data_IF_992282977608
#
_entry.id   IF_992282977608
#
_cell.length_a   1.000
_cell.length_b   1.000
_cell.length_c   1.000
_cell.angle_alpha   90.00
_cell.angle_beta   90.00
_cell.angle_gamma   90.00
#
_symmetry.space_group_name_H-M   'P 1'
#
loop_
_entity.id
_entity.type
_entity.pdbx_description
1 polymer ?
#
# COMPACT_ATOMS: atom_id res chain seq x y z
N UNK A 1 1.68 71.03 72.36
CA UNK A 1 2.47 70.45 72.05
C UNK A 1 2.18 69.23 71.15
N UNK A 2 1.72 68.97 70.00
CA UNK A 2 1.20 68.08 69.46
C UNK A 2 2.34 67.09 68.54
N UNK A 3 2.64 65.84 68.99
CA UNK A 3 3.67 64.60 68.26
C UNK A 3 2.50 64.31 67.19
N UNK A 4 3.28 64.98 65.50
CA UNK A 4 2.62 64.11 64.77
C UNK A 4 3.59 62.44 64.38
N UNK A 5 2.35 61.61 64.24
CA UNK A 5 3.16 60.43 64.15
C UNK A 5 3.11 60.07 62.84
N UNK A 6 4.01 59.86 61.48
CA UNK A 6 3.89 59.60 60.14
C UNK A 6 3.80 58.00 60.00
N UNK A 7 2.64 57.13 59.85
CA UNK A 7 2.69 55.93 59.66
C UNK A 7 3.48 55.75 57.80
N UNK A 8 4.62 54.82 58.03
CA UNK A 8 4.97 54.82 56.83
C UNK A 8 4.26 53.48 56.41
N UNK A 9 3.28 53.45 55.38
CA UNK A 9 2.81 52.26 54.28
C UNK A 9 3.88 51.80 53.29
N UNK A 10 4.32 50.57 53.96
CA UNK A 10 4.84 50.09 52.38
C UNK A 10 3.95 49.24 52.03
N UNK A 11 4.30 49.39 50.56
CA UNK A 11 3.57 48.82 49.32
C UNK A 11 3.89 47.22 49.15
N UNK A 12 4.07 46.53 49.56
CA UNK A 12 4.49 45.40 48.93
C UNK A 12 4.01 44.86 47.51
N UNK A 13 4.40 45.20 46.47
CA UNK A 13 3.90 44.83 44.68
C UNK A 13 4.22 43.38 45.11
N UNK A 14 3.41 42.32 45.25
CA UNK A 14 3.51 41.26 44.64
C UNK A 14 3.14 40.80 42.95
N UNK A 15 4.65 40.81 42.16
CA UNK A 15 4.20 39.88 40.99
C UNK A 15 3.70 39.10 40.88
N UNK A 16 2.52 38.55 40.39
CA UNK A 16 1.91 37.90 39.92
C UNK A 16 2.18 37.09 39.18
N UNK A 17 3.65 35.70 38.38
CA UNK A 17 3.98 35.38 37.87
C UNK A 17 2.81 34.88 37.07
N UNK A 18 2.28 35.79 35.65
CA UNK A 18 1.44 35.08 34.97
C UNK A 18 2.05 33.89 34.15
N UNK A 19 2.26 32.48 34.20
CA UNK A 19 3.01 31.59 33.72
C UNK A 19 1.34 31.09 33.04
N UNK A 20 1.52 31.76 31.62
CA UNK A 20 0.57 31.06 30.73
C UNK A 20 0.63 29.69 30.54
N UNK A 21 -0.05 28.81 30.36
CA UNK A 21 -0.67 27.51 30.28
C UNK A 21 0.19 27.05 28.72
N UNK A 22 1.58 26.16 29.45
CA UNK A 22 2.43 25.71 28.32
C UNK A 22 1.64 25.02 26.83
N UNK A 23 1.47 25.52 26.28
CA UNK A 23 0.51 24.65 25.43
C UNK A 23 1.41 23.07 24.76
N UNK A 24 1.17 22.95 25.16
CA UNK A 24 1.69 21.38 24.96
C UNK A 24 1.72 21.24 23.42
N UNK A 25 2.29 21.17 22.39
CA UNK A 25 2.31 21.04 21.17
C UNK A 25 2.43 19.55 21.19
N UNK A 26 1.12 18.81 21.31
CA UNK A 26 1.08 17.87 20.48
C UNK A 26 2.05 17.42 19.43
N UNK A 27 3.00 16.89 19.27
CA UNK A 27 3.85 16.26 18.06
C UNK A 27 2.62 15.45 17.47
N UNK A 28 2.05 15.59 16.35
CA UNK A 28 1.58 15.09 15.40
C UNK A 28 2.06 13.77 15.14
N UNK A 29 1.78 12.48 15.15
CA UNK A 29 3.12 11.57 15.35
C UNK A 29 2.70 11.62 14.27
N UNK A 30 3.48 11.18 13.29
CA UNK A 30 3.21 10.90 12.10
C UNK A 30 2.96 9.47 12.01
N UNK A 31 1.62 9.06 11.10
CA UNK A 31 1.09 7.84 11.21
C UNK A 31 2.17 7.35 9.82
N UNK A 32 2.38 6.11 10.10
CA UNK A 32 3.55 5.28 9.40
C UNK A 32 2.45 3.99 9.21
N UNK A 33 2.57 3.64 8.25
CA UNK A 33 2.37 2.27 7.89
C UNK A 33 3.14 1.12 8.26
N UNK A 34 3.02 -0.28 8.77
CA UNK A 34 3.43 -0.98 8.84
C UNK A 34 4.06 -2.01 7.49
N UNK A 35 5.23 -2.55 7.97
CA UNK A 35 5.83 -3.54 7.20
C UNK A 35 5.51 -5.09 7.19
N UNK A 36 5.37 -6.44 6.18
CA UNK A 36 5.25 -7.44 6.55
C UNK A 36 6.18 -8.04 5.56
N UNK A 37 6.79 -9.03 6.28
CA UNK A 37 7.82 -10.15 5.47
C UNK A 37 7.59 -11.51 5.68
N UNK A 38 6.28 -11.84 5.97
CA UNK A 38 5.64 -13.43 5.78
C UNK A 38 4.72 -13.41 5.66
N UNK A 39 3.98 -14.17 5.25
CA UNK A 39 2.48 -15.21 5.03
C UNK A 39 1.85 -14.86 6.51
N UNK A 40 1.67 -14.91 7.50
CA UNK A 40 1.14 -14.72 8.52
C UNK A 40 0.91 -12.97 8.61
N UNK A 41 1.23 -12.32 8.03
CA UNK A 41 0.97 -10.80 7.87
C UNK A 41 0.66 -9.88 9.29
N UNK A 42 2.13 -10.62 9.74
CA UNK A 42 2.31 -10.30 11.36
C UNK A 42 3.31 -8.52 10.93
N UNK A 43 2.33 -7.70 11.47
CA UNK A 43 3.22 -6.30 11.14
C UNK A 43 4.35 -5.79 11.88
N UNK A 44 4.73 -5.46 11.44
CA UNK A 44 6.71 -4.69 11.96
C UNK A 44 6.29 -3.60 11.94
N UNK A 45 6.48 -2.65 13.09
CA UNK A 45 7.10 -0.90 12.91
C UNK A 45 8.01 -0.49 12.83
N UNK A 46 8.21 0.15 12.26
CA UNK A 46 9.71 1.05 12.28
C UNK A 46 9.43 2.64 12.49
N UNK A 47 10.67 3.30 13.02
CA UNK A 47 10.46 4.66 13.57
C UNK A 47 10.78 5.58 12.19
N UNK A 48 11.59 5.25 11.67
CA UNK A 48 11.82 5.48 9.98
C UNK A 48 12.05 4.73 9.36
N UNK A 49 12.58 5.00 7.64
CA UNK A 49 12.87 3.99 6.56
C UNK A 49 13.87 3.36 6.94
N UNK A 50 15.58 3.91 7.45
CA UNK A 50 16.55 3.82 7.68
C UNK A 50 16.72 2.75 8.86
N UNK A 51 15.41 2.74 9.65
CA UNK A 51 15.52 1.42 10.72
C UNK A 51 15.28 0.05 9.88
N UNK A 52 14.76 0.56 9.04
CA UNK A 52 13.89 -1.16 8.01
C UNK A 52 15.58 -2.04 7.46
N UNK A 53 15.77 -3.29 8.63
CA UNK A 53 16.85 -3.82 7.99
C UNK A 53 16.93 -4.16 6.33
N UNK A 54 18.03 -4.35 6.21
CA UNK A 54 19.07 -4.38 4.49
C UNK A 54 18.62 -5.64 3.92
N UNK A 55 18.19 -6.84 4.99
CA UNK A 55 17.85 -7.85 4.44
C UNK A 55 16.37 -8.06 4.67
N UNK A 56 15.34 -7.53 4.79
CA UNK A 56 13.83 -7.52 5.32
C UNK A 56 13.42 -7.46 3.65
N UNK A 57 12.35 -8.24 3.70
CA UNK A 57 11.57 -8.91 2.49
C UNK A 57 11.59 -7.57 1.45
N UNK A 58 11.78 -7.52 0.31
CA UNK A 58 11.68 -7.21 -0.84
C UNK A 58 10.91 -7.88 -2.17
N UNK A 59 9.92 -7.39 -2.69
CA UNK A 59 9.84 -8.13 -3.71
C UNK A 59 11.04 -8.23 -5.07
N UNK A 60 10.90 -9.85 -5.02
CA UNK A 60 12.46 -9.62 -6.58
C UNK A 60 12.37 -9.11 -7.51
N UNK A 61 13.54 -9.65 -8.10
CA UNK A 61 13.44 -9.19 -9.63
C UNK A 61 12.29 -10.40 -10.23
N UNK A 62 11.59 -9.62 -11.34
CA UNK A 62 10.83 -10.45 -12.13
C UNK A 62 10.55 -9.95 -13.69
N UNK A 63 10.19 -10.52 -14.51
CA UNK A 63 10.26 -10.05 -16.12
C UNK A 63 9.03 -10.62 -16.67
N UNK A 64 7.73 -9.77 -16.73
CA UNK A 64 6.85 -10.16 -17.40
C UNK A 64 5.76 -9.54 -18.34
N UNK A 65 5.13 -9.42 -18.93
CA UNK A 65 4.65 -8.41 -20.29
C UNK A 65 3.09 -7.85 -20.11
N UNK A 66 3.02 -6.97 -19.99
CA UNK A 66 1.57 -6.33 -20.15
C UNK A 66 0.62 -6.47 -21.15
N UNK A 67 -0.65 -6.00 -21.08
CA UNK A 67 -1.37 -6.08 -22.20
C UNK A 67 -0.94 -5.61 -23.47
N UNK A 68 -0.41 -4.58 -23.61
CA UNK A 68 0.38 -3.80 -25.03
C UNK A 68 1.71 -4.36 -25.52
N UNK A 69 2.21 -5.66 -24.56
CA UNK A 69 3.28 -6.86 -25.09
C UNK A 69 4.76 -5.79 -24.50
N UNK A 70 4.42 -5.00 -23.89
CA UNK A 70 5.72 -3.97 -23.29
C UNK A 70 6.01 -5.22 -21.93
N UNK A 71 7.49 -5.06 -21.62
CA UNK A 71 8.11 -5.74 -20.72
C UNK A 71 7.70 -5.01 -19.50
N UNK A 72 7.36 -5.32 -18.18
CA UNK A 72 7.28 -4.76 -17.23
C UNK A 72 8.36 -5.70 -15.70
N UNK A 73 8.98 -5.17 -15.02
CA UNK A 73 10.35 -5.62 -14.30
C UNK A 73 9.68 -5.54 -12.71
N UNK A 74 10.84 -5.56 -11.94
CA UNK A 74 10.79 -5.40 -10.49
C UNK A 74 11.06 -3.59 -10.75
N UNK A 75 11.74 -3.17 -11.59
CA UNK A 75 12.72 -2.20 -11.30
C UNK A 75 11.29 -0.74 -11.72
N UNK A 76 10.33 -1.49 -12.59
CA UNK A 76 9.34 -0.41 -13.00
C UNK A 76 8.25 -0.12 -11.85
N UNK A 77 8.71 -0.84 -10.50
CA UNK A 77 8.04 -0.42 -9.06
C UNK A 77 9.05 0.65 -8.17
N UNK A 78 10.29 0.77 -8.73
CA UNK A 78 11.39 1.56 -8.27
C UNK A 78 10.54 3.06 -7.93
N UNK A 79 10.72 3.33 -6.79
CA UNK A 79 10.07 4.54 -6.69
C UNK A 79 8.65 5.15 -6.60
N UNK A 80 7.82 3.92 -6.57
CA UNK A 80 6.11 3.87 -7.55
C UNK A 80 5.56 3.09 -6.05
N UNK A 81 4.28 3.77 -5.86
CA UNK A 81 3.74 2.63 -5.18
C UNK A 81 3.07 2.08 -5.90
N UNK A 82 3.13 1.03 -5.75
CA UNK A 82 2.32 -0.35 -6.66
C UNK A 82 0.97 -0.87 -5.38
N UNK A 83 -0.12 -1.05 -6.11
CA UNK A 83 -1.18 -2.05 -6.16
C UNK A 83 -1.25 -2.98 -6.66
N UNK A 84 -1.48 -4.55 -6.00
CA UNK A 84 -0.90 -5.92 -6.58
C UNK A 84 -2.22 -6.56 -6.23
N UNK A 85 -2.90 -7.15 -7.45
CA UNK A 85 -3.97 -8.40 -7.34
C UNK A 85 -4.10 -9.25 -8.18
N UNK A 86 -4.35 -10.52 -7.90
CA UNK A 86 -4.58 -11.76 -9.01
C UNK A 86 -5.43 -12.35 -9.62
N UNK A 87 -5.39 -12.42 -10.70
CA UNK A 87 -7.07 -12.41 -11.58
C UNK A 87 -6.80 -13.62 -12.50
N UNK A 88 -7.70 -13.56 -13.48
CA UNK A 88 -8.40 -13.90 -14.52
C UNK A 88 -9.11 -14.25 -15.54
N UNK A 89 -8.60 -14.01 -16.97
CA UNK A 89 -10.08 -13.38 -17.98
C UNK A 89 -11.49 -14.19 -17.85
N UNK A 90 -11.34 -15.28 -17.42
CA UNK A 90 -12.56 -16.36 -17.66
C UNK A 90 -12.91 -16.62 -16.49
N UNK A 91 -12.85 -15.70 -15.10
CA UNK A 91 -13.37 -16.16 -13.57
C UNK A 91 -15.24 -15.62 -13.66
N UNK A 92 -15.26 -17.40 -13.43
CA UNK A 92 -16.87 -17.08 -13.60
C UNK A 92 -17.93 -16.39 -11.90
N UNK A 93 -16.34 -16.24 -10.80
CA UNK A 93 -17.21 -16.26 -9.73
C UNK A 93 -16.51 -14.72 -9.17
N UNK A 94 -15.65 -14.60 -8.20
CA UNK A 94 -15.50 -13.13 -7.49
C UNK A 94 -14.68 -12.25 -8.23
N UNK A 95 -14.32 -12.54 -9.07
CA UNK A 95 -13.59 -11.29 -10.08
C UNK A 95 -14.03 -10.18 -10.62
N UNK A 96 -15.57 -10.70 -10.75
CA UNK A 96 -16.96 -9.33 -10.84
C UNK A 96 -17.08 -8.42 -10.30
N UNK A 97 -17.06 -9.01 -8.81
CA UNK A 97 -17.36 -8.30 -7.73
C UNK A 97 -15.68 -7.33 -7.34
N UNK A 98 -14.66 -8.09 -7.60
CA UNK A 98 -13.38 -7.65 -7.60
C UNK A 98 -13.02 -6.45 -8.38
N UNK A 99 -13.85 -6.11 -9.46
CA UNK A 99 -13.64 -5.16 -10.90
C UNK A 99 -14.34 -4.22 -10.11
N UNK A 100 -15.28 -4.54 -9.74
CA UNK A 100 -16.21 -2.98 -8.92
C UNK A 100 -15.51 -1.95 -8.37
N UNK A 101 -14.23 -3.05 -7.64
CA UNK A 101 -13.69 -2.18 -6.14
C UNK A 101 -12.44 -2.08 -6.98
N UNK A 102 -11.65 -2.18 -8.34
CA UNK A 102 -10.75 -2.09 -8.95
C UNK A 102 -10.84 -0.91 -9.79
N UNK A 103 -12.29 -0.37 -10.22
CA UNK A 103 -12.61 0.92 -10.83
C UNK A 103 -12.27 1.93 -9.79
N UNK A 104 -13.10 1.74 -8.44
CA UNK A 104 -12.60 2.90 -6.99
C UNK A 104 -10.96 3.14 -7.16
N UNK A 105 -10.22 1.95 -7.14
CA UNK A 105 -8.94 2.10 -7.39
C UNK A 105 -7.90 2.47 -8.35
N UNK A 106 -8.55 2.21 -9.66
CA UNK A 106 -8.11 3.14 -10.82
C UNK A 106 -8.67 4.11 -10.82
N UNK A 107 -9.58 4.91 -10.24
CA UNK A 107 -10.39 6.53 -10.23
C UNK A 107 -9.16 7.07 -9.43
N UNK A 108 -9.07 6.67 -8.16
CA UNK A 108 -8.19 7.38 -7.19
C UNK A 108 -6.91 7.57 -8.24
N UNK A 109 -6.36 6.55 -9.13
CA UNK A 109 -4.80 6.33 -9.21
C UNK A 109 -4.73 6.91 -10.65
N UNK A 110 -5.62 8.02 -11.27
CA UNK A 110 -6.03 8.53 -12.81
C UNK A 110 -4.78 9.51 -13.03
N UNK A 111 -4.36 10.77 -11.82
CA UNK A 111 -3.82 11.66 -12.32
C UNK A 111 -2.37 11.48 -11.33
N UNK A 112 -1.91 10.29 -11.20
CA UNK A 112 -0.83 9.85 -10.12
C UNK A 112 -0.03 9.08 -10.76
N UNK A 113 1.25 9.92 -11.16
CA UNK A 113 2.52 9.82 -12.35
C UNK A 113 3.26 8.58 -11.42
N UNK A 114 3.24 8.51 -9.76
CA UNK A 114 4.14 7.81 -9.12
C UNK A 114 3.00 6.35 -8.61
N UNK A 115 2.34 6.26 -9.14
CA UNK A 115 1.16 5.57 -9.10
C UNK A 115 1.40 3.90 -9.91
N UNK A 116 1.29 2.91 -9.64
CA UNK A 116 0.91 2.01 -10.53
C UNK A 116 -0.39 0.66 -10.26
N UNK A 117 -0.84 0.04 -10.72
CA UNK A 117 -1.84 -0.92 -10.73
C UNK A 117 -1.56 -2.21 -11.26
N UNK A 118 -0.55 -3.51 -10.99
CA UNK A 118 -0.71 -4.62 -11.26
C UNK A 118 -1.57 -5.48 -10.97
N UNK A 119 -2.04 -6.21 -12.10
CA UNK A 119 -3.10 -7.37 -11.93
C UNK A 119 -2.10 -8.87 -12.82
N UNK A 120 -2.04 -9.55 -12.16
CA UNK A 120 -1.16 -10.61 -12.58
C UNK A 120 -2.24 -11.88 -13.01
N UNK A 121 -2.09 -12.24 -14.26
CA UNK A 121 -3.02 -13.42 -14.25
C UNK A 121 -2.67 -14.62 -13.91
N UNK A 122 -3.17 -15.54 -13.18
CA UNK A 122 -3.28 -16.58 -13.12
C UNK A 122 -3.16 -18.25 -14.07
N UNK A 123 -3.71 -17.40 -15.09
CA UNK A 123 -3.69 -18.55 -15.84
C UNK A 123 -2.82 -17.86 -17.55
N UNK A 124 -1.71 -17.92 -17.39
CA UNK A 124 -0.83 -16.82 -18.38
C UNK A 124 -1.51 -17.83 -20.21
N UNK A 125 -1.45 -19.13 -19.75
CA UNK A 125 -1.58 -19.86 -21.15
C UNK A 125 -2.33 -19.98 -21.67
N UNK A 126 -3.65 -19.23 -21.20
CA UNK A 126 -4.99 -18.71 -21.57
C UNK A 126 -5.13 -17.29 -21.51
N UNK A 127 -3.80 -16.29 -21.42
CA UNK A 127 -4.33 -14.85 -20.88
C UNK A 127 -2.89 -14.07 -21.63
N UNK A 128 -3.13 -14.76 -22.93
CA UNK A 128 -1.88 -13.71 -23.70
C UNK A 128 -2.22 -12.18 -23.45
N UNK A 129 -1.24 -11.78 -24.34
CA UNK A 129 -1.28 -10.35 -24.43
C UNK A 129 -1.96 -9.91 -25.78
N UNK A 130 -2.87 -10.12 -26.38
CA UNK A 130 -3.49 -10.29 -27.31
C UNK A 130 -5.28 -10.36 -26.66
N UNK A 131 -5.14 -11.61 -25.41
CA UNK A 131 -6.56 -11.72 -24.47
C UNK A 131 -6.63 -10.74 -23.43
N UNK A 132 -5.65 -10.20 -22.70
CA UNK A 132 -5.52 -9.39 -21.77
C UNK A 132 -5.89 -8.28 -22.20
N UNK A 133 -5.35 -7.52 -24.10
CA UNK A 133 -5.73 -6.25 -23.86
C UNK A 133 -7.18 -6.15 -24.67
N UNK A 134 -7.66 -7.44 -25.12
CA UNK A 134 -9.53 -7.33 -25.43
C UNK A 134 -10.21 -7.56 -24.53
N UNK A 135 -9.53 -8.01 -22.84
CA UNK A 135 -10.40 -7.95 -21.57
C UNK A 135 -10.14 -6.44 -21.19
N UNK A 136 -9.02 -5.80 -21.31
CA UNK A 136 -9.18 -4.34 -21.07
C UNK A 136 -9.76 -3.52 -21.13
N UNK A 137 -10.18 -3.53 -22.59
CA UNK A 137 -11.18 -3.04 -23.19
C UNK A 137 -12.15 -3.31 -23.22
N UNK A 138 -12.57 -4.24 -23.00
CA UNK A 138 -13.96 -4.95 -22.82
C UNK A 138 -14.69 -4.26 -21.13
N UNK A 139 -13.48 -4.28 -20.16
CA UNK A 139 -14.07 -3.94 -18.72
C UNK A 139 -13.45 -2.40 -18.82
N UNK A 140 -13.20 -1.56 -19.84
CA UNK A 140 -12.95 0.08 -19.64
C UNK A 140 -11.24 0.33 -18.49
N UNK A 141 -10.70 -0.68 -18.83
CA UNK A 141 -9.39 -0.23 -18.00
C UNK A 141 -8.89 0.71 -18.68
N UNK A 142 -8.59 2.01 -18.47
CA UNK A 142 -8.80 2.95 -19.39
C UNK A 142 -7.48 3.89 -18.98
N UNK A 143 -6.73 2.95 -17.41
CA UNK A 143 -5.66 4.06 -16.48
C UNK A 143 -4.25 3.51 -17.48
N UNK A 144 -4.10 4.37 -17.42
CA UNK A 144 -2.21 4.43 -17.98
C UNK A 144 -1.36 3.39 -17.20
N UNK A 145 -1.57 3.59 -16.01
CA UNK A 145 -0.74 3.03 -15.32
C UNK A 145 -1.73 1.77 -14.62
N UNK A 146 -2.58 0.88 -14.97
CA UNK A 146 -3.21 -0.16 -14.64
C UNK A 146 -2.86 -1.19 -15.82
N UNK A 147 -1.62 -2.08 -15.42
CA UNK A 147 -1.31 -2.89 -16.49
C UNK A 147 -1.18 -4.72 -15.90
N UNK A 148 -2.04 -4.95 -17.27
CA UNK A 148 -2.39 -6.58 -16.57
C UNK A 148 -1.52 -7.48 -16.95
N UNK A 149 -0.82 -8.20 -16.42
CA UNK A 149 0.55 -8.85 -16.44
C UNK A 149 0.58 -10.36 -17.05
N UNK A 150 0.90 -11.04 -18.00
CA UNK A 150 1.20 -12.32 -18.59
C UNK A 150 2.90 -12.48 -18.73
N UNK A 151 3.03 -13.56 -18.66
CA UNK A 151 4.46 -14.28 -18.96
C UNK A 151 4.48 -15.96 -18.17
N UNK A 152 5.75 -16.42 -17.36
CA UNK A 152 6.35 -17.66 -17.23
C UNK A 152 5.12 -17.84 -16.04
N UNK A 153 4.52 -18.87 -16.08
CA UNK A 153 3.69 -19.33 -14.79
C UNK A 153 4.05 -19.63 -13.62
N UNK A 154 5.13 -20.30 -14.04
CA UNK A 154 6.02 -20.98 -12.56
C UNK A 154 6.21 -19.34 -12.01
N UNK A 155 7.43 -18.69 -12.57
CA UNK A 155 7.33 -16.80 -11.78
C UNK A 155 6.19 -16.53 -11.46
N UNK A 156 4.79 -16.31 -12.09
CA UNK A 156 4.11 -15.75 -11.28
C UNK A 156 3.60 -16.59 -10.37
N UNK A 157 3.30 -17.74 -9.78
CA UNK A 157 2.89 -18.47 -8.86
C UNK A 157 3.99 -18.18 -7.58
N UNK A 158 5.57 -18.14 -7.54
CA UNK A 158 6.42 -18.03 -6.93
C UNK A 158 6.19 -16.73 -6.50
N UNK A 159 5.78 -15.67 -7.21
CA UNK A 159 5.85 -14.46 -6.86
C UNK A 159 4.45 -14.20 -5.88
N UNK A 160 3.26 -15.25 -6.66
CA UNK A 160 2.18 -14.84 -5.70
C UNK A 160 2.06 -15.49 -4.57
N UNK A 161 2.98 -16.64 -3.99
CA UNK A 161 2.74 -17.49 -2.75
C UNK A 161 3.94 -17.55 -2.29
N UNK A 162 4.93 -17.29 -2.62
CA UNK A 162 6.44 -16.63 -1.65
C UNK A 162 7.04 -15.54 -1.78
N UNK A 163 5.99 -14.35 -2.21
CA UNK A 163 7.00 -12.82 -2.66
C UNK A 163 5.36 -11.94 -2.05
N UNK A 164 4.05 -12.51 -2.69
CA UNK A 164 2.95 -11.26 -2.31
C UNK A 164 2.79 -12.44 -0.80
N UNK A 165 2.77 -13.44 -0.53
CA UNK A 165 2.26 -14.14 0.26
C UNK A 165 0.64 -13.89 0.48
N UNK A 166 0.55 -14.06 -1.23
CA UNK A 166 -1.65 -13.60 -1.17
C UNK A 166 -2.46 -15.01 -0.81
N UNK A 167 -1.78 -16.57 -0.73
CA UNK A 167 -2.40 -17.25 -0.38
C UNK A 167 -2.14 -17.65 1.08
N UNK A 168 -3.22 -17.86 1.58
CA UNK A 168 -3.46 -18.25 3.12
C UNK A 168 -2.74 -19.36 2.90
N UNK A 169 -1.50 -19.32 4.13
CA UNK A 169 -0.70 -20.90 4.53
C UNK A 169 -1.94 -21.69 5.30
N UNK A 170 -3.17 -22.80 5.11
CA UNK A 170 -3.58 -23.60 5.61
C UNK A 170 -3.25 -24.95 6.10
N UNK A 171 -1.92 -24.78 6.16
CA UNK A 171 -1.14 -26.05 6.46
C UNK A 171 -1.36 -27.35 5.20
N UNK A 172 -1.74 -26.85 4.30
CA UNK A 172 -1.79 -28.22 3.01
C UNK A 172 -0.81 -27.68 2.47
N UNK A 173 0.42 -28.75 2.05
CA UNK A 173 0.89 -28.44 1.02
C UNK A 173 0.55 -28.11 -0.06
N UNK A 174 0.26 -27.29 -0.82
CA UNK A 174 -0.02 -27.24 -2.73
C UNK A 174 1.29 -27.35 -3.52
N UNK A 175 1.24 -27.73 -4.46
CA UNK A 175 1.57 -28.78 -5.64
C UNK A 175 1.65 -27.24 -6.64
N UNK A 176 2.50 -27.49 -7.44
CA UNK A 176 3.05 -26.60 -8.79
C UNK A 176 1.52 -26.06 -9.26
N UNK A 177 1.11 -27.29 -9.59
CA UNK A 177 -0.35 -27.77 -10.44
C UNK A 177 -1.73 -26.55 -9.73
N UNK A 178 -1.66 -26.53 -8.26
CA UNK A 178 -2.99 -26.03 -7.47
C UNK A 178 -2.83 -24.49 -8.18
N UNK A 179 -4.29 -24.25 -8.56
CA UNK A 179 -4.57 -22.95 -8.75
C UNK A 179 -4.25 -21.76 -7.58
N UNK A 180 -3.66 -20.85 -8.27
CA UNK A 180 -3.48 -20.04 -7.58
C UNK A 180 -4.45 -18.78 -7.20
N UNK A 181 -5.36 -18.82 -6.12
CA UNK A 181 -6.58 -18.56 -6.15
C UNK A 181 -6.69 -17.17 -4.49
N UNK A 182 -7.24 -15.60 -5.22
CA UNK A 182 -6.92 -15.16 -3.83
C UNK A 182 -7.82 -13.81 -4.42
N UNK A 183 -8.59 -13.19 -3.24
CA UNK A 183 -9.04 -11.73 -3.35
C UNK A 183 -8.62 -11.20 -2.34
N UNK A 184 -7.06 -11.18 -1.78
CA UNK A 184 -5.78 -10.33 -1.47
C UNK A 184 -5.67 -9.31 -2.43
N UNK A 185 -5.29 -8.03 -2.02
CA UNK A 185 -5.11 -6.57 -2.71
C UNK A 185 -3.78 -6.46 -1.96
N UNK A 186 -2.60 -6.17 -2.05
CA UNK A 186 -1.68 -5.63 -1.39
C UNK A 186 -1.45 -4.03 -1.93
N UNK A 187 -0.61 -3.54 -0.84
CA UNK A 187 -0.25 -2.16 -1.32
C UNK A 187 1.57 -2.24 -1.23
N UNK A 188 2.32 -1.87 -1.98
CA UNK A 188 3.79 -1.50 -1.96
C UNK A 188 4.71 -0.71 -2.50
N UNK A 189 5.09 -0.41 -1.30
CA UNK A 189 5.85 0.74 -1.57
C UNK A 189 6.95 1.14 -2.34
N UNK A 190 7.82 2.26 -2.83
CA UNK A 190 8.78 2.45 -3.51
C UNK A 190 10.00 2.26 -3.62
N UNK A 191 10.28 0.86 -2.50
CA UNK A 191 11.04 -0.06 -2.50
C UNK A 191 11.02 -1.38 -2.30
N UNK A 192 9.56 -1.91 -3.14
CA UNK A 192 9.23 -3.05 -2.93
C UNK A 192 8.78 -3.79 -1.93
N UNK A 193 8.73 -2.79 -0.44
CA UNK A 193 8.18 -3.55 0.51
C UNK A 193 6.64 -3.41 0.93
N UNK A 194 5.90 -4.64 1.50
CA UNK A 194 4.86 -4.93 1.27
C UNK A 194 4.27 -3.95 2.82
N UNK A 195 2.85 -2.93 2.11
CA UNK A 195 3.17 -2.24 3.31
C UNK A 195 1.77 -2.32 3.66
N UNK A 196 0.58 -3.09 3.47
CA UNK A 196 -0.58 -3.28 3.21
C UNK A 196 -0.98 -4.62 2.63
N UNK A 197 -2.52 -5.46 3.25
CA UNK A 197 -3.21 -5.97 2.68
C UNK A 197 -4.49 -6.07 2.86
N UNK A 198 -5.16 -6.17 1.89
CA UNK A 198 -6.58 -5.74 1.64
C UNK A 198 -7.46 -6.78 1.22
N UNK A 199 -9.21 -7.06 1.85
CA UNK A 199 -9.43 -7.86 1.28
C UNK A 199 -10.37 -7.39 -0.30
N UNK A 200 -10.07 -7.83 -1.36
CA UNK A 200 -10.43 -6.90 -2.75
C UNK A 200 -12.09 -6.98 -2.91
N UNK A 201 -12.71 -7.92 -1.99
CA UNK A 201 -14.23 -7.96 -2.06
C UNK A 201 -14.99 -7.03 -1.00
N UNK A 202 -14.35 -6.30 -0.38
CA UNK A 202 -14.77 -5.80 0.85
C UNK A 202 -14.62 -4.02 0.55
N UNK A 203 -15.55 -3.26 0.37
CA UNK A 203 -15.66 -1.93 -0.38
C UNK A 203 -14.84 -1.12 1.21
N UNK A 204 -15.47 -1.53 1.88
CA UNK A 204 -14.29 -0.52 3.39
C UNK A 204 -12.49 -0.91 3.55
N UNK A 205 -12.43 -2.22 2.99
CA UNK A 205 -11.11 -2.69 3.00
C UNK A 205 -10.50 -1.74 2.05
N UNK A 206 -11.20 -1.38 0.63
CA UNK A 206 -10.48 -0.60 -0.45
C UNK A 206 -10.60 0.94 0.09
N UNK A 207 -11.31 1.25 1.25
CA UNK A 207 -11.73 2.47 1.09
C UNK A 207 -10.25 2.69 2.27
N UNK A 208 -9.87 1.62 3.02
CA UNK A 208 -8.83 1.68 3.82
C UNK A 208 -7.19 1.95 3.27
N UNK A 209 -7.51 0.83 2.14
CA UNK A 209 -6.69 0.86 1.13
C UNK A 209 -5.94 2.86 0.68
N UNK A 210 -7.08 3.07 -0.02
CA UNK A 210 -7.14 4.01 -0.59
C UNK A 210 -6.55 5.72 0.51
N UNK A 211 -6.98 4.98 1.53
CA UNK A 211 -6.08 6.44 2.92
C UNK A 211 -5.12 5.42 2.49
N UNK A 212 -4.61 4.57 2.96
CA UNK A 212 -2.83 3.73 3.44
C UNK A 212 -2.24 4.78 2.27
N UNK A 213 -2.90 4.70 1.11
CA UNK A 213 -2.30 4.94 -0.66
C UNK A 213 -1.74 6.42 0.21
N UNK A 214 -2.45 6.92 0.48
CA UNK A 214 -2.26 8.31 0.65
C UNK A 214 -1.01 8.73 1.86
N UNK A 215 -1.34 8.30 2.39
CA UNK A 215 -0.12 7.46 4.35
C UNK A 215 1.38 7.45 3.18
N UNK A 216 1.46 6.68 1.94
CA UNK A 216 2.59 6.49 1.40
C UNK A 216 3.07 7.30 0.50
N UNK A 217 1.97 8.03 -0.17
CA UNK A 217 2.19 9.23 -0.67
C UNK A 217 3.24 10.33 -0.28
N UNK A 218 3.05 10.56 1.02
CA UNK A 218 3.35 11.39 1.71
C UNK A 218 4.66 11.04 2.22
N UNK A 219 4.93 9.90 2.32
CA UNK A 219 6.23 8.85 2.80
C UNK A 219 7.09 9.35 1.95
N UNK A 220 6.27 8.95 0.40
CA UNK A 220 7.29 9.18 -0.95
C UNK A 220 7.86 10.77 -1.34
N UNK A 221 6.80 11.44 -0.87
CA UNK A 221 7.13 13.16 -0.82
C UNK A 221 8.01 13.49 -0.18
N UNK A 222 8.37 12.83 0.94
CA UNK A 222 9.13 13.58 2.39
C UNK A 222 11.22 12.86 1.66
N UNK A 223 10.94 12.25 1.09
CA UNK A 223 12.18 11.72 0.45
C UNK A 223 13.22 12.29 -0.84
#
# INVERSE_FOLDING_TARGET
MNKLTIVLIVFFATACNNGGPKTTTIDEEKITLPYYEEATFTPRWFSTKEDVPVDFHQIPEFNLFNQYGYEVTAKDLDNKISIVNFFFTTCPGICPKMMANMYMIQDELQEKDKAMLLSYSVTPEMDGIEELKAYAEKNEIVNKSWFLLTGDREQIYDLGRNQFFVEEDKGIAKGPDDFLHTENILLIDGDRHIRGIYNGLNKTAIQQLLTDFKTLEAELADQ
#
